data_IF_954906502058
#
_entry.id   IF_954906502058
#
_cell.length_a   1.000
_cell.length_b   1.000
_cell.length_c   1.000
_cell.angle_alpha   90.00
_cell.angle_beta   90.00
_cell.angle_gamma   90.00
#
_symmetry.space_group_name_H-M   'P 1'
#
loop_
_entity.id
_entity.type
_entity.pdbx_description
1 polymer ?
#
# COMPACT_ATOMS: atom_id res chain seq x y z
N UNK A 1 40.68 9.28 18.76
CA UNK A 1 40.98 10.49 17.64
C UNK A 1 40.96 11.53 18.74
N UNK A 2 42.45 11.99 18.49
CA UNK A 2 42.82 13.59 18.53
C UNK A 2 44.40 13.40 17.42
N UNK A 3 44.25 14.00 16.41
CA UNK A 3 45.18 15.37 16.24
C UNK A 3 44.61 16.50 15.20
N UNK A 4 43.77 17.05 16.02
CA UNK A 4 43.32 18.23 15.61
C UNK A 4 43.30 18.95 14.23
N UNK A 5 42.52 17.95 13.97
CA UNK A 5 40.93 18.61 12.73
C UNK A 5 40.95 17.97 12.37
N UNK A 6 40.93 16.69 11.54
CA UNK A 6 40.96 15.94 11.00
C UNK A 6 40.58 14.35 11.29
N UNK A 7 40.40 13.17 10.37
CA UNK A 7 40.06 12.14 10.78
C UNK A 7 40.68 11.34 10.19
N UNK A 8 41.51 10.12 11.02
CA UNK A 8 42.73 9.11 10.89
C UNK A 8 42.76 8.93 9.75
N UNK A 9 43.97 8.45 8.85
CA UNK A 9 43.88 7.12 7.67
C UNK A 9 43.35 5.98 8.35
N UNK A 10 44.04 5.68 9.51
CA UNK A 10 43.05 4.55 10.19
C UNK A 10 41.58 4.32 10.15
N UNK A 11 41.06 5.39 10.90
CA UNK A 11 39.55 5.44 11.08
C UNK A 11 38.59 4.91 9.23
N UNK A 12 39.70 5.61 8.56
CA UNK A 12 39.12 5.99 7.09
C UNK A 12 39.18 4.65 6.51
N UNK A 13 40.19 3.78 6.74
CA UNK A 13 40.64 2.19 6.33
C UNK A 13 39.58 1.56 7.18
N UNK A 14 39.39 1.51 8.45
CA UNK A 14 37.78 0.89 9.28
C UNK A 14 37.04 1.82 8.66
N UNK A 15 36.63 2.76 8.31
CA UNK A 15 35.17 2.78 7.41
C UNK A 15 34.99 2.24 6.03
N UNK A 16 35.99 2.00 5.79
CA UNK A 16 35.92 1.34 4.06
C UNK A 16 36.09 -0.19 4.38
N UNK A 17 36.56 -1.29 5.29
CA UNK A 17 36.73 -2.27 6.15
C UNK A 17 35.54 -2.81 6.66
N UNK A 18 34.30 -1.73 7.00
CA UNK A 18 33.22 -2.29 7.50
C UNK A 18 33.65 -2.34 9.32
N UNK A 19 34.71 -2.21 9.70
CA UNK A 19 35.20 -2.02 10.91
C UNK A 19 35.16 -0.75 12.35
N UNK A 20 34.38 0.00 11.86
CA UNK A 20 34.41 0.61 12.71
C UNK A 20 32.62 0.83 13.95
N UNK A 21 32.20 0.68 14.92
CA UNK A 21 30.85 0.62 15.23
C UNK A 21 29.84 1.79 15.29
N UNK A 22 29.05 1.67 15.58
CA UNK A 22 27.67 2.59 15.22
C UNK A 22 28.18 4.08 15.65
N UNK A 23 28.57 4.67 17.02
CA UNK A 23 28.91 5.56 17.65
C UNK A 23 30.15 6.17 16.59
N UNK A 24 31.15 5.07 16.54
CA UNK A 24 32.33 6.07 15.81
C UNK A 24 32.31 5.95 14.35
N UNK A 25 31.06 5.72 13.45
CA UNK A 25 30.82 5.32 12.32
C UNK A 25 29.99 6.81 12.42
N UNK A 26 28.92 7.17 13.22
CA UNK A 26 28.28 8.53 13.21
C UNK A 26 28.83 9.91 13.09
N UNK A 27 29.98 9.34 14.37
CA UNK A 27 31.25 10.56 14.43
C UNK A 27 31.82 10.90 13.18
N UNK A 28 32.47 9.79 12.79
CA UNK A 28 33.02 10.12 11.62
C UNK A 28 32.33 10.52 10.63
N UNK A 29 31.10 10.11 9.89
CA UNK A 29 30.20 10.89 9.11
C UNK A 29 29.67 12.00 9.45
N UNK A 30 29.48 12.30 10.80
CA UNK A 30 29.83 14.20 11.22
C UNK A 30 30.33 15.19 10.61
N UNK A 31 31.77 13.92 10.98
CA UNK A 31 32.80 15.14 10.94
C UNK A 31 33.27 15.25 9.32
N UNK A 32 32.76 14.38 8.88
CA UNK A 32 33.07 14.37 6.89
C UNK A 32 31.87 15.18 6.44
N UNK A 33 30.83 15.35 6.90
CA UNK A 33 30.16 16.49 6.82
C UNK A 33 30.09 17.51 6.62
N UNK A 34 30.89 18.05 7.32
CA UNK A 34 31.46 19.69 7.79
C UNK A 34 33.00 20.20 7.51
N UNK A 35 33.74 18.84 7.43
CA UNK A 35 35.06 19.63 6.72
C UNK A 35 35.45 18.83 5.59
N UNK A 36 35.76 19.67 4.16
CA UNK A 36 36.00 19.12 3.04
C UNK A 36 37.20 18.69 2.64
N UNK A 37 38.21 18.59 3.84
CA UNK A 37 39.36 17.82 3.48
C UNK A 37 38.89 16.35 3.78
N UNK A 38 38.10 15.89 4.66
CA UNK A 38 38.03 14.42 5.07
C UNK A 38 37.19 14.10 4.07
N UNK A 39 35.98 14.73 3.70
CA UNK A 39 35.24 14.05 2.48
C UNK A 39 35.73 14.31 0.82
N UNK A 40 36.80 14.95 0.76
CA UNK A 40 38.05 14.52 -0.45
C UNK A 40 38.90 13.59 -0.19
N UNK A 41 39.22 13.26 0.75
CA UNK A 41 40.45 12.28 1.47
C UNK A 41 39.11 10.64 1.73
N UNK A 42 37.55 10.80 1.63
CA UNK A 42 36.89 9.63 1.99
C UNK A 42 36.70 9.37 0.51
N UNK A 43 36.52 10.42 -0.29
CA UNK A 43 36.12 10.20 -2.05
C UNK A 43 37.19 9.26 -2.74
N UNK A 44 38.66 9.99 -2.23
CA UNK A 44 39.80 8.85 -3.13
C UNK A 44 40.13 7.95 -2.64
N UNK A 45 39.86 7.49 -1.35
CA UNK A 45 40.02 6.27 -0.69
C UNK A 45 38.89 5.10 -1.40
N UNK A 46 38.00 5.86 -1.54
CA UNK A 46 36.49 5.01 -2.19
C UNK A 46 36.50 5.06 -4.11
N UNK A 47 37.29 5.43 -4.19
CA UNK A 47 37.76 5.70 -5.58
C UNK A 47 39.20 4.51 -6.20
N UNK A 48 39.79 4.49 -5.34
CA UNK A 48 41.06 3.73 -5.61
C UNK A 48 40.25 2.03 -5.91
N UNK A 49 39.51 1.30 -5.71
CA UNK A 49 39.02 0.09 -6.19
C UNK A 49 37.44 0.26 -6.64
N UNK A 50 37.78 1.13 -7.80
CA UNK A 50 36.25 1.29 -8.71
C UNK A 50 36.46 -0.63 -9.39
N UNK A 51 35.78 -1.60 -8.91
CA UNK A 51 35.67 -2.27 -9.92
C UNK A 51 35.08 -2.28 -11.35
N UNK A 52 35.39 -2.72 -11.79
CA UNK A 52 34.55 -1.99 -13.01
C UNK A 52 32.96 -3.11 -13.31
N UNK A 53 32.13 -2.21 -13.41
CA UNK A 53 30.57 -2.75 -13.25
C UNK A 53 30.30 -4.24 -14.61
N UNK A 54 29.85 -4.65 -13.94
CA UNK A 54 29.37 -6.59 -14.96
C UNK A 54 28.56 -5.56 -16.00
N UNK A 55 28.90 -6.04 -16.80
CA UNK A 55 27.95 -5.86 -18.57
C UNK A 55 26.48 -5.06 -17.97
N UNK A 56 26.38 -6.37 -17.10
CA UNK A 56 24.23 -6.03 -17.54
C UNK A 56 23.75 -5.84 -15.79
N UNK A 57 24.82 -5.05 -15.20
CA UNK A 57 24.24 -4.21 -13.80
C UNK A 57 23.28 -2.96 -14.62
N UNK A 58 23.15 -2.26 -15.26
CA UNK A 58 22.25 -1.66 -15.56
C UNK A 58 20.90 -1.56 -15.68
N UNK A 59 21.35 -2.60 -16.71
CA UNK A 59 19.23 -3.15 -17.35
C UNK A 59 19.27 -4.17 -16.41
N UNK A 60 19.73 -5.08 -15.32
CA UNK A 60 19.28 -5.89 -14.13
C UNK A 60 18.46 -5.20 -12.96
N UNK A 61 19.48 -3.53 -12.53
CA UNK A 61 18.78 -2.57 -11.67
C UNK A 61 17.84 -1.60 -12.73
N UNK A 62 17.94 -1.53 -13.84
CA UNK A 62 16.41 -0.64 -14.54
C UNK A 62 15.71 -1.81 -14.39
N UNK A 63 15.32 -3.06 -14.66
CA UNK A 63 14.42 -4.05 -15.02
C UNK A 63 14.18 -3.97 -13.17
N UNK A 64 14.98 -4.09 -12.34
CA UNK A 64 14.48 -4.37 -10.98
C UNK A 64 13.77 -2.88 -10.39
N UNK A 65 13.59 -1.50 -10.66
CA UNK A 65 12.89 -0.89 -10.43
C UNK A 65 11.56 -0.48 -11.35
N UNK A 66 11.72 -1.02 -12.95
CA UNK A 66 10.40 -1.61 -12.81
C UNK A 66 9.59 -2.71 -12.50
N UNK A 67 9.90 -3.35 -11.41
CA UNK A 67 9.02 -4.50 -11.22
C UNK A 67 7.70 -3.77 -10.44
N UNK A 68 6.67 -4.65 -10.77
CA UNK A 68 5.43 -3.80 -10.40
C UNK A 68 5.19 -3.95 -9.15
N UNK A 69 5.84 -4.72 -7.99
CA UNK A 69 6.05 -4.33 -6.71
C UNK A 69 6.35 -2.94 -5.97
N UNK A 70 7.20 -1.96 -6.63
CA UNK A 70 7.91 -1.03 -6.37
C UNK A 70 7.07 0.06 -6.89
N UNK A 71 6.50 -0.36 -8.47
CA UNK A 71 5.95 0.67 -8.79
C UNK A 71 4.38 0.91 -8.26
N UNK A 72 3.91 -0.45 -7.70
CA UNK A 72 2.25 -0.16 -6.85
C UNK A 72 2.74 0.39 -5.19
N UNK A 73 3.63 0.34 -4.55
CA UNK A 73 4.04 0.91 -3.15
C UNK A 73 4.35 2.00 -3.78
N UNK A 74 5.25 3.29 -4.75
CA UNK A 74 5.06 4.25 -5.05
C UNK A 74 4.16 4.72 -5.95
N UNK A 75 3.63 4.26 -6.67
CA UNK A 75 1.71 4.46 -7.15
C UNK A 75 0.74 4.37 -5.61
N UNK A 76 0.41 3.51 -5.02
CA UNK A 76 -0.48 3.87 -4.13
C UNK A 76 -0.25 4.70 -2.96
N UNK A 77 1.65 4.98 -2.55
CA UNK A 77 1.28 5.80 -2.03
C UNK A 77 0.76 7.05 -2.34
N UNK A 78 0.90 7.45 -3.53
CA UNK A 78 0.50 8.77 -4.20
C UNK A 78 -0.99 8.76 -4.40
N UNK A 79 -1.46 7.52 -4.44
CA UNK A 79 -2.83 7.54 -4.70
C UNK A 79 -3.67 7.89 -3.59
N UNK A 80 -3.27 6.85 -2.42
CA UNK A 80 -3.33 7.28 -1.26
C UNK A 80 -3.90 8.28 -0.92
N UNK A 81 -3.23 9.73 -0.92
CA UNK A 81 -3.65 10.89 -0.53
C UNK A 81 -4.91 11.52 -1.04
N UNK A 82 -5.03 11.11 -2.31
CA UNK A 82 -6.26 11.18 -3.42
C UNK A 82 -7.27 10.69 -3.20
N UNK A 83 -7.17 9.40 -3.08
CA UNK A 83 -8.06 8.46 -2.61
C UNK A 83 -9.35 8.88 -1.28
N UNK A 84 -8.20 9.63 -0.13
CA UNK A 84 -8.96 10.33 0.86
C UNK A 84 -10.11 11.27 0.42
N UNK A 85 -9.90 12.05 -0.49
CA UNK A 85 -10.49 13.21 -0.89
C UNK A 85 -11.94 12.67 -1.50
N UNK A 86 -12.17 11.60 -2.15
CA UNK A 86 -12.59 10.89 -2.62
C UNK A 86 -13.76 10.12 -2.35
N UNK A 87 -13.06 9.28 -0.55
CA UNK A 87 -13.83 8.71 0.26
C UNK A 87 -14.77 10.01 0.92
N UNK A 88 -14.08 11.01 1.52
CA UNK A 88 -14.86 11.91 2.24
C UNK A 88 -15.85 12.59 1.32
N UNK A 89 -15.76 12.85 0.04
CA UNK A 89 -16.81 13.43 -0.76
C UNK A 89 -17.68 11.99 -1.17
N UNK A 90 -17.38 11.01 -1.33
CA UNK A 90 -18.52 9.89 -1.33
C UNK A 90 -19.31 9.54 0.00
N UNK A 91 -18.40 9.69 1.30
CA UNK A 91 -19.48 9.47 2.28
C UNK A 91 -20.44 10.47 2.33
N UNK A 92 -20.39 11.89 2.24
CA UNK A 92 -20.83 12.68 2.56
C UNK A 92 -22.18 12.76 1.25
N UNK A 93 -21.79 12.37 0.26
CA UNK A 93 -22.69 12.31 -1.14
C UNK A 93 -23.82 11.15 -0.75
N UNK A 94 -23.69 9.54 -0.38
CA UNK A 94 -24.16 9.27 0.33
C UNK A 94 -24.85 9.23 1.60
N UNK A 95 -24.78 9.71 2.34
CA UNK A 95 -25.61 10.66 3.63
C UNK A 95 -26.59 11.69 3.09
N UNK A 96 -25.98 12.74 2.30
CA UNK A 96 -26.96 13.53 1.42
C UNK A 96 -28.71 12.30 0.64
N UNK A 97 -27.83 11.87 -0.16
CA UNK A 97 -28.74 10.61 -0.95
C UNK A 97 -29.46 10.09 -0.44
N UNK A 98 -29.02 9.29 0.92
CA UNK A 98 -30.19 8.55 1.84
C UNK A 98 -30.75 9.36 2.70
N UNK A 99 -30.39 10.63 3.04
CA UNK A 99 -31.39 11.89 3.39
C UNK A 99 -32.68 12.03 2.80
N UNK A 100 -32.14 12.45 1.61
CA UNK A 100 -33.12 12.57 0.39
C UNK A 100 -33.91 11.66 0.38
N UNK A 101 -33.43 10.43 0.08
CA UNK A 101 -34.40 9.36 -0.23
C UNK A 101 -35.25 8.86 1.40
N UNK A 102 -34.56 9.20 2.47
CA UNK A 102 -35.69 9.41 3.67
C UNK A 102 -36.54 10.02 3.64
N UNK A 103 -37.07 11.30 3.34
CA UNK A 103 -37.47 12.35 3.29
C UNK A 103 -38.54 12.12 1.48
N UNK A 104 -37.69 11.83 0.27
CA UNK A 104 -38.95 11.33 -0.45
C UNK A 104 -39.91 10.40 -0.12
N UNK A 105 -39.27 9.14 1.02
CA UNK A 105 -40.41 7.90 1.16
C UNK A 105 -41.38 8.87 2.40
N UNK A 106 -40.60 9.43 3.45
CA UNK A 106 -41.48 10.31 4.34
C UNK A 106 -42.76 11.02 4.12
N UNK A 107 -42.07 11.58 2.85
CA UNK A 107 -43.89 12.88 2.08
C UNK A 107 -44.65 12.01 1.68
N UNK A 108 -44.52 10.94 0.85
CA UNK A 108 -45.56 9.89 -0.07
C UNK A 108 -46.67 9.37 1.24
N UNK A 109 -46.22 9.67 2.62
CA UNK A 109 -46.35 8.19 3.53
C UNK A 109 -47.54 9.64 4.34
N UNK A 110 -49.74 9.43 3.88
CA UNK A 110 -50.46 9.83 4.58
C UNK A 110 -50.75 10.40 5.69
N UNK A 111 -50.37 11.69 6.25
CA UNK A 111 -50.16 12.10 7.83
C UNK A 111 -51.74 11.44 8.55
N UNK A 112 -51.11 10.34 9.13
CA UNK A 112 -52.28 9.83 9.83
C UNK A 112 -51.57 8.44 11.22
N UNK A 113 -50.70 9.30 11.77
CA UNK A 113 -50.15 8.61 12.81
C UNK A 113 -49.06 9.69 13.42
N UNK A 114 -48.44 10.89 13.37
CA UNK A 114 -47.93 11.68 13.44
C UNK A 114 -47.74 11.79 15.47
N UNK A 115 -47.47 10.59 16.19
CA UNK A 115 -47.47 10.82 17.26
C UNK A 115 -46.13 9.65 17.52
N UNK A 116 -44.82 9.70 17.31
CA UNK A 116 -43.55 9.42 18.05
C UNK A 116 -42.56 10.43 18.34
N UNK A 117 -42.67 11.14 19.58
CA UNK A 117 -41.30 11.99 19.79
C UNK A 117 -40.10 10.96 19.96
N UNK A 118 -38.86 11.24 19.18
CA UNK A 118 -37.92 10.50 19.04
C UNK A 118 -36.82 11.53 18.91
N UNK A 119 -36.30 12.25 19.83
CA UNK A 119 -35.01 12.34 19.84
C UNK A 119 -33.86 11.65 19.89
N UNK A 120 -32.81 11.74 19.24
CA UNK A 120 -31.75 11.16 18.93
C UNK A 120 -31.23 11.04 19.83
N UNK A 121 -30.67 9.62 20.77
CA UNK A 121 -30.19 9.46 21.80
C UNK A 121 -28.66 8.58 20.93
N UNK A 122 -28.02 9.04 20.87
CA UNK A 122 -26.59 8.32 20.57
C UNK A 122 -26.51 7.04 21.41
N UNK A 123 -26.59 6.46 20.99
CA UNK A 123 -26.02 4.88 22.24
C UNK A 123 -26.08 3.61 20.61
N UNK A 124 -25.47 3.14 20.27
CA UNK A 124 -25.00 2.15 19.36
C UNK A 124 -24.75 1.05 20.00
N UNK A 125 -26.40 -0.08 20.33
CA UNK A 125 -26.33 -1.02 20.71
C UNK A 125 -27.45 -1.35 19.39
N UNK A 126 -27.17 -2.26 18.27
CA UNK A 126 -28.26 -2.82 17.22
C UNK A 126 -28.39 -4.09 17.93
N UNK A 127 -29.40 -4.69 18.65
CA UNK A 127 -29.63 -6.27 18.77
C UNK A 127 -30.28 -6.29 17.32
N UNK A 128 -29.82 -7.32 17.10
CA UNK A 128 -30.78 -7.88 15.44
C UNK A 128 -32.03 -8.35 16.26
N UNK A 129 -32.54 -9.15 14.94
CA UNK A 129 -33.90 -9.61 14.84
C UNK A 129 -35.01 -8.82 14.99
N UNK A 130 -36.23 -8.61 14.28
CA UNK A 130 -36.37 -9.62 13.18
C UNK A 130 -37.61 -8.69 11.71
N UNK A 131 -37.17 -9.34 10.90
CA UNK A 131 -37.92 -8.59 9.65
C UNK A 131 -37.33 -8.75 8.28
N UNK A 132 -36.08 -9.72 7.72
CA UNK A 132 -35.39 -9.05 6.60
C UNK A 132 -36.02 -10.89 5.64
N UNK A 133 -37.44 -10.99 5.23
CA UNK A 133 -37.63 -11.95 4.69
C UNK A 133 -37.75 -12.30 3.14
N UNK A 134 -37.84 -11.10 2.24
CA UNK A 134 -37.47 -11.24 1.17
C UNK A 134 -37.08 -10.28 0.24
N UNK A 135 -36.25 -9.27 0.71
CA UNK A 135 -35.12 -8.61 0.02
C UNK A 135 -33.96 -9.20 0.25
N UNK A 136 -33.83 -10.06 1.52
CA UNK A 136 -32.23 -10.66 1.50
C UNK A 136 -32.23 -12.17 0.61
N UNK A 137 -33.17 -12.46 0.48
CA UNK A 137 -33.45 -13.99 -0.91
C UNK A 137 -33.37 -13.46 -2.07
N UNK A 138 -33.32 -12.40 -2.42
CA UNK A 138 -33.40 -12.12 -3.78
C UNK A 138 -32.10 -11.51 -4.49
N UNK A 139 -30.90 -10.93 -2.90
CA UNK A 139 -29.36 -10.41 -3.04
C UNK A 139 -28.81 -11.83 -2.79
N UNK A 140 -29.42 -12.67 -2.59
CA UNK A 140 -28.53 -14.07 -1.73
C UNK A 140 -28.49 -14.69 -3.15
N UNK A 141 -29.65 -15.04 -3.91
CA UNK A 141 -29.91 -15.45 -5.19
C UNK A 141 -28.82 -14.85 -6.28
N UNK A 142 -29.14 -13.62 -6.44
CA UNK A 142 -28.02 -13.14 -7.53
C UNK A 142 -26.45 -13.19 -7.14
N UNK A 143 -25.94 -13.20 -5.93
CA UNK A 143 -24.84 -13.53 -5.46
C UNK A 143 -24.83 -15.48 -5.75
N UNK A 144 -25.08 -16.51 -5.86
CA UNK A 144 -25.27 -17.44 -5.57
C UNK A 144 -24.91 -18.24 -7.57
N UNK A 145 -25.40 -17.13 -7.92
CA UNK A 145 -25.97 -17.18 -9.53
C UNK A 145 -24.50 -16.80 -9.76
N UNK A 146 -23.90 -15.72 -9.73
CA UNK A 146 -22.42 -14.96 -9.91
C UNK A 146 -21.54 -16.55 -9.67
N UNK A 147 -21.24 -17.08 -8.39
CA UNK A 147 -20.90 -17.41 -7.94
C UNK A 147 -20.73 -19.13 -8.63
N UNK A 148 -21.91 -19.43 -9.06
CA UNK A 148 -21.89 -20.83 -9.62
C UNK A 148 -21.22 -20.32 -11.09
N UNK A 149 -21.42 -19.34 -12.06
CA UNK A 149 -20.78 -19.01 -13.32
C UNK A 149 -19.03 -18.78 -12.92
N UNK A 150 -18.90 -18.35 -12.25
CA UNK A 150 -17.06 -18.15 -11.40
C UNK A 150 -16.81 -19.57 -11.53
N UNK A 151 -17.47 -20.94 -9.97
CA UNK A 151 -17.40 -21.93 -9.99
C UNK A 151 -16.99 -22.68 -12.11
N UNK A 152 -17.97 -22.54 -12.33
CA UNK A 152 -17.35 -23.31 -13.26
C UNK A 152 -16.89 -22.83 -14.46
N UNK A 153 -16.28 -21.90 -14.88
CA UNK A 153 -15.65 -20.87 -15.87
C UNK A 153 -13.90 -21.24 -14.63
N UNK A 154 -13.96 -21.27 -13.70
CA UNK A 154 -12.75 -21.78 -12.46
C UNK A 154 -12.36 -23.43 -12.96
N UNK A 155 -13.50 -24.35 -12.63
CA UNK A 155 -13.25 -25.44 -13.23
C UNK A 155 -12.74 -25.83 -14.51
N UNK A 156 -13.27 -24.82 -15.81
CA UNK A 156 -12.72 -25.19 -16.64
C UNK A 156 -11.27 -24.80 -17.14
N UNK A 157 -11.02 -23.65 -16.50
CA UNK A 157 -9.66 -23.10 -16.28
C UNK A 157 -8.71 -24.08 -16.23
N UNK A 158 -9.28 -24.65 -14.75
CA UNK A 158 -8.35 -25.59 -13.79
C UNK A 158 -8.20 -27.05 -15.46
N UNK A 159 -9.17 -27.65 -15.52
CA UNK A 159 -9.07 -28.51 -17.01
C UNK A 159 -8.53 -28.53 -18.25
N UNK A 160 -8.57 -27.11 -18.64
CA UNK A 160 -7.92 -26.60 -19.57
C UNK A 160 -6.04 -26.53 -19.20
N UNK A 161 -5.68 -25.92 -18.10
CA UNK A 161 -4.48 -26.36 -17.51
C UNK A 161 -3.91 -27.75 -17.72
N UNK A 162 -4.53 -28.85 -17.10
CA UNK A 162 -4.45 -30.02 -17.32
C UNK A 162 -4.29 -30.60 -17.94
N UNK A 163 -5.13 -29.98 -19.08
CA UNK A 163 -5.37 -31.08 -20.28
C UNK A 163 -3.66 -30.20 -21.29
N UNK A 164 -3.38 -28.82 -21.13
CA UNK A 164 -2.77 -28.74 -21.97
C UNK A 164 -1.03 -28.86 -21.18
N UNK A 165 -0.64 -29.25 -20.12
CA UNK A 165 0.32 -29.89 -19.12
C UNK A 165 0.08 -31.14 -20.04
N UNK A 166 -0.28 -31.95 -20.21
CA UNK A 166 -0.28 -33.60 -20.93
C UNK A 166 0.24 -33.55 -22.02
N UNK A 167 -0.29 -32.41 -23.07
CA UNK A 167 0.23 -32.36 -24.31
C UNK A 167 2.06 -32.05 -24.58
N UNK A 168 2.26 -31.35 -23.78
CA UNK A 168 3.80 -31.22 -23.46
C UNK A 168 4.59 -32.32 -23.92
N UNK A 169 4.65 -33.48 -23.86
CA UNK A 169 5.66 -34.34 -23.15
C UNK A 169 5.15 -35.72 -23.59
N UNK A 170 5.17 -35.58 -25.08
CA UNK A 170 5.14 -36.97 -26.31
C UNK A 170 6.44 -36.16 -27.56
#
# INVERSE_FOLDING_TARGET
>A
MNDNQHISEQDLLNFRNNCLNQEELEQLLSHVSSCNYCSERLADIMSEEMLQAPKNLKDSILKATKRPDIQIAMKANETSKNMQLFFYSLKIGTAAVAALLLLFLSTNIPAENASSKQAIPLSQEMSMDDELDNSSASWTSVIRENLDDFSSNMMDFSNKIMKTEVTEHD
#
